data_IF_814498848712
#
_entry.id   IF_814498848712
#
_cell.length_a   1.000
_cell.length_b   1.000
_cell.length_c   1.000
_cell.angle_alpha   90.00
_cell.angle_beta   90.00
_cell.angle_gamma   90.00
#
_symmetry.space_group_name_H-M   'P 1'
#
loop_
_entity.id
_entity.type
_entity.pdbx_description
1 polymer ?
#
# COMPACT_ATOMS: atom_id res chain seq x y z
N UNK A 1 -19.06 -35.18 -2.89
CA UNK A 1 -18.96 -33.54 -3.13
C UNK A 1 -18.47 -32.92 -2.47
N UNK A 2 -17.29 -32.22 -3.38
CA UNK A 2 -15.97 -31.18 -2.35
C UNK A 2 -17.39 -29.57 -2.21
N UNK A 3 -17.18 -29.40 -0.73
CA UNK A 3 -17.83 -28.43 -0.35
C UNK A 3 -16.64 -27.12 -0.65
N UNK A 4 -16.99 -25.82 -0.88
CA UNK A 4 -16.41 -24.99 -0.65
C UNK A 4 -16.69 -23.76 0.44
N UNK A 5 -15.18 -23.70 0.84
CA UNK A 5 -14.77 -22.61 1.63
C UNK A 5 -14.29 -21.73 1.56
N UNK A 6 -15.25 -20.69 2.20
CA UNK A 6 -14.59 -19.19 2.02
C UNK A 6 -13.37 -18.77 3.25
N UNK A 7 -12.75 -18.28 2.65
CA UNK A 7 -11.28 -18.08 3.65
C UNK A 7 -11.41 -16.43 3.30
N UNK A 8 -11.81 -15.73 4.83
CA UNK A 8 -10.98 -14.55 4.68
C UNK A 8 -9.92 -14.05 5.28
N UNK A 9 -9.32 -12.90 4.69
CA UNK A 9 -7.62 -12.63 4.58
C UNK A 9 -8.18 -11.70 6.21
N UNK A 10 -7.34 -11.30 7.11
CA UNK A 10 -7.30 -10.28 7.79
C UNK A 10 -7.09 -8.95 8.03
N UNK A 11 -6.26 -8.59 6.88
CA UNK A 11 -5.78 -7.44 6.05
C UNK A 11 -6.85 -6.59 5.86
N UNK A 12 -6.92 -5.35 6.55
CA UNK A 12 -7.48 -4.12 5.82
C UNK A 12 -7.64 -3.24 5.07
N UNK A 13 -8.33 -3.61 3.29
CA UNK A 13 -7.81 -2.66 2.14
C UNK A 13 -8.61 -1.51 1.87
N UNK A 14 -7.54 -0.55 2.41
CA UNK A 14 -7.75 0.74 2.00
C UNK A 14 -7.62 1.57 0.83
N UNK A 15 -7.73 1.03 0.05
CA UNK A 15 -7.95 1.22 -1.85
C UNK A 15 -7.82 0.06 -2.77
N UNK A 16 -8.79 -0.15 -3.32
CA UNK A 16 -9.28 -0.58 -4.25
C UNK A 16 -8.60 -0.99 -5.38
N UNK A 17 -7.79 -0.07 -5.85
CA UNK A 17 -7.19 0.46 -6.75
C UNK A 17 -5.81 -1.02 -6.90
N UNK A 18 -5.05 -0.57 -5.86
CA UNK A 18 -3.95 -1.19 -5.49
C UNK A 18 -4.26 -2.70 -4.80
N UNK A 19 -5.36 -3.19 -4.60
CA UNK A 19 -6.04 -4.18 -3.52
C UNK A 19 -6.30 -5.22 -5.37
N UNK A 20 -6.41 -4.58 -6.39
CA UNK A 20 -7.23 -4.92 -7.46
C UNK A 20 -5.43 -5.60 -8.11
N UNK A 21 -4.73 -4.90 -8.16
CA UNK A 21 -3.36 -4.91 -8.79
C UNK A 21 -2.72 -5.87 -8.00
N UNK A 22 -2.77 -5.82 -6.87
CA UNK A 22 -2.08 -7.02 -5.59
C UNK A 22 -2.97 -8.52 -6.20
N UNK A 23 -3.78 -8.73 -6.36
CA UNK A 23 -4.82 -9.70 -6.84
C UNK A 23 -4.40 -9.88 -8.28
N UNK A 24 -4.16 -9.03 -9.24
CA UNK A 24 -3.29 -9.38 -10.44
C UNK A 24 -1.68 -10.30 -10.62
N UNK A 25 -0.95 -9.33 -9.76
CA UNK A 25 0.35 -9.71 -9.39
C UNK A 25 0.64 -11.28 -8.55
N UNK A 26 -0.74 -11.72 -7.68
CA UNK A 26 -0.85 -13.18 -7.09
C UNK A 26 -1.17 -14.43 -8.21
N UNK A 27 -1.34 -14.10 -8.92
CA UNK A 27 -2.15 -14.86 -10.39
C UNK A 27 -3.28 -15.60 -10.33
N UNK A 28 -3.76 -15.43 -9.23
CA UNK A 28 -5.29 -15.98 -8.26
C UNK A 28 -6.71 -15.81 -8.99
N UNK A 29 -7.16 -15.82 -9.50
CA UNK A 29 -8.35 -15.63 -10.57
C UNK A 29 -9.21 -15.89 -9.40
N UNK A 30 -9.15 -17.05 -7.90
CA UNK A 30 -10.23 -16.83 -7.15
C UNK A 30 -10.07 -16.57 -5.85
N UNK A 31 -9.89 -14.97 -5.98
CA UNK A 31 -9.65 -13.95 -5.03
C UNK A 31 -10.78 -12.81 -5.52
N UNK A 32 -11.12 -12.64 -4.33
CA UNK A 32 -12.56 -11.56 -4.54
C UNK A 32 -12.10 -10.24 -3.51
N UNK A 33 -12.82 -9.10 -2.99
CA UNK A 33 -12.53 -8.19 -2.57
C UNK A 33 -13.73 -7.97 -1.94
N UNK A 34 -14.58 -8.23 -1.06
CA UNK A 34 -15.97 -8.16 -0.41
C UNK A 34 -15.29 -7.70 1.54
N UNK A 35 -16.15 -6.77 1.51
CA UNK A 35 -16.32 -5.68 3.07
C UNK A 35 -15.08 -5.28 3.40
N UNK A 36 -14.06 -4.78 2.28
CA UNK A 36 -13.03 -4.21 2.34
C UNK A 36 -11.81 -4.89 3.18
N UNK A 37 -12.27 -6.50 2.71
CA UNK A 37 -10.98 -7.35 3.33
C UNK A 37 -10.78 -8.69 1.92
N UNK A 38 -10.06 -9.40 1.67
CA UNK A 38 -9.83 -9.83 0.83
C UNK A 38 -10.38 -11.42 1.29
N UNK A 39 -11.03 -12.05 0.06
CA UNK A 39 -11.96 -13.26 -0.11
C UNK A 39 -11.65 -14.21 -0.92
N UNK A 40 -11.21 -15.59 -0.30
CA UNK A 40 -10.67 -16.45 -0.99
C UNK A 40 -11.39 -17.73 -1.25
N UNK A 41 -11.57 -18.33 -1.91
CA UNK A 41 -12.57 -19.45 -2.40
C UNK A 41 -11.50 -20.65 -2.47
N UNK A 42 -11.56 -21.51 -1.57
CA UNK A 42 -11.21 -22.59 -1.58
C UNK A 42 -12.42 -23.99 -1.59
N UNK A 43 -11.92 -24.73 -2.35
CA UNK A 43 -12.65 -26.52 -2.48
C UNK A 43 -12.09 -27.30 -0.87
N UNK A 44 -12.69 -27.94 -0.38
CA UNK A 44 -12.70 -28.53 0.62
C UNK A 44 -11.85 -29.75 0.61
N UNK A 45 -11.03 -30.34 -0.39
CA UNK A 45 -10.14 -31.80 -0.53
C UNK A 45 -8.98 -31.57 0.45
N UNK A 46 -8.43 -30.42 0.99
CA UNK A 46 -7.26 -30.69 2.00
C UNK A 46 -7.84 -29.58 2.85
N UNK A 47 -7.38 -30.14 4.45
CA UNK A 47 -7.84 -29.41 5.88
C UNK A 47 -6.87 -27.92 5.50
N UNK A 48 -7.36 -26.97 5.44
CA UNK A 48 -7.13 -25.92 5.96
C UNK A 48 -5.60 -24.96 6.15
N UNK A 49 -4.44 -26.19 5.34
CA UNK A 49 -3.42 -25.70 6.32
C UNK A 49 -2.62 -25.19 5.15
N UNK A 50 -3.17 -25.52 3.31
CA UNK A 50 -2.06 -24.92 2.17
C UNK A 50 -2.52 -23.39 1.45
N UNK A 51 -3.52 -22.56 2.40
CA UNK A 51 -4.35 -21.66 1.98
C UNK A 51 -3.33 -20.51 2.46
N UNK A 52 -2.65 -20.55 4.03
CA UNK A 52 -2.09 -19.31 4.80
C UNK A 52 -1.37 -18.83 3.83
N UNK A 53 -0.28 -19.58 3.28
CA UNK A 53 0.73 -19.02 2.42
C UNK A 53 -0.01 -17.86 1.19
N UNK A 54 -0.50 -18.76 0.38
CA UNK A 54 -1.51 -17.46 -0.44
C UNK A 54 -2.07 -16.33 0.23
N UNK A 55 -2.45 -16.68 1.01
CA UNK A 55 -3.28 -15.18 1.91
C UNK A 55 -1.99 -14.39 2.11
N UNK A 56 -0.82 -14.69 2.88
CA UNK A 56 0.24 -14.29 3.57
C UNK A 56 1.14 -13.26 2.19
N UNK A 57 0.67 -14.32 1.05
CA UNK A 57 1.83 -13.39 -0.20
C UNK A 57 1.26 -12.54 -0.61
N UNK A 58 -0.20 -12.79 -0.88
CA UNK A 58 -1.50 -11.43 -1.25
C UNK A 58 -1.32 -10.35 -0.38
N UNK A 59 -1.20 -10.59 0.94
CA UNK A 59 -1.52 -8.98 1.77
C UNK A 59 0.05 -8.69 2.08
N UNK A 60 0.81 -9.49 1.45
CA UNK A 60 2.81 -9.16 2.22
C UNK A 60 2.50 -8.27 0.58
N UNK A 61 2.06 -8.68 -1.05
CA UNK A 61 2.43 -7.83 -1.86
C UNK A 61 1.37 -6.60 -1.70
N UNK A 62 0.35 -6.52 -1.29
CA UNK A 62 -0.50 -5.51 -1.62
C UNK A 62 -0.04 -4.23 -0.36
N UNK A 63 0.78 -4.89 0.73
CA UNK A 63 1.18 -4.07 1.94
C UNK A 63 2.76 -2.90 1.52
N UNK A 64 3.24 -4.36 0.49
CA UNK A 64 4.42 -3.01 -0.34
C UNK A 64 3.75 -2.39 -1.38
N UNK A 65 2.97 -2.50 -2.01
CA UNK A 65 2.30 -1.67 -2.96
C UNK A 65 1.77 -0.32 -2.26
N UNK A 66 1.33 -0.47 -1.26
CA UNK A 66 0.75 0.99 -0.39
C UNK A 66 1.83 1.14 0.62
N UNK A 67 2.96 1.07 0.61
CA UNK A 67 4.09 1.26 1.34
C UNK A 67 5.00 2.57 -0.15
N UNK A 68 4.81 1.71 -1.24
CA UNK A 68 5.47 2.46 -2.16
C UNK A 68 4.67 3.91 -2.71
N UNK A 69 3.02 3.56 -2.60
CA UNK A 69 2.47 4.72 -3.04
C UNK A 69 2.41 6.08 -2.27
N UNK A 70 2.20 5.14 -0.79
CA UNK A 70 2.61 6.10 0.14
C UNK A 70 4.02 6.81 -0.12
N UNK A 71 5.01 6.82 -0.57
CA UNK A 71 6.04 6.65 -0.71
C UNK A 71 6.00 7.81 -1.68
N UNK A 72 5.75 7.16 -2.77
CA UNK A 72 5.49 8.50 -4.28
C UNK A 72 4.48 9.45 -3.38
N UNK A 73 3.72 9.38 -2.65
CA UNK A 73 3.08 10.59 -2.40
C UNK A 73 3.15 11.76 -1.81
N UNK A 74 4.59 11.64 -0.72
CA UNK A 74 5.36 11.64 0.17
C UNK A 74 6.34 12.63 -0.95
N UNK A 75 7.12 11.87 -1.59
CA UNK A 75 7.90 12.68 -2.24
C UNK A 75 7.18 14.17 -3.12
N UNK A 76 6.15 13.68 -4.11
CA UNK A 76 5.58 14.44 -4.39
C UNK A 76 4.52 15.96 -4.28
N UNK A 77 4.16 15.29 -2.62
CA UNK A 77 3.84 16.33 -1.76
C UNK A 77 5.52 17.53 -1.17
N UNK A 78 6.70 17.12 -0.86
CA UNK A 78 7.84 17.92 -0.85
C UNK A 78 8.20 18.00 -1.97
N UNK A 79 8.02 17.83 -3.23
CA UNK A 79 8.56 18.57 -4.49
C UNK A 79 7.50 19.88 -4.65
N UNK A 80 6.40 19.61 -4.42
CA UNK A 80 4.96 20.89 -4.25
C UNK A 80 5.50 21.96 -3.18
N UNK A 81 5.88 21.30 -1.74
CA UNK A 81 6.42 22.71 -0.67
C UNK A 81 8.05 23.47 -1.17
N UNK A 82 8.30 22.58 -1.81
CA UNK A 82 9.93 23.37 -2.46
C UNK A 82 9.48 23.90 -3.48
N UNK A 83 8.78 23.76 -4.41
CA UNK A 83 8.52 24.77 -5.66
C UNK A 83 7.41 25.85 -4.85
N UNK A 84 6.93 25.61 -3.93
CA UNK A 84 5.92 26.96 -3.37
C UNK A 84 6.82 27.62 -2.76
N UNK A 85 7.75 27.44 -1.51
CA UNK A 85 8.80 27.65 -0.83
C UNK A 85 9.78 28.68 -1.67
N UNK A 86 10.43 28.13 -2.84
CA UNK A 86 11.09 29.01 -3.86
C UNK A 86 10.61 29.89 -4.29
N UNK A 87 8.99 29.62 -4.44
CA UNK A 87 8.51 30.93 -5.02
C UNK A 87 8.60 32.17 -4.11
N UNK A 88 8.16 31.76 -2.94
CA UNK A 88 8.03 32.94 -2.30
C UNK A 88 9.11 33.33 -1.38
N UNK A 89 10.69 33.12 -2.54
CA UNK A 89 11.75 33.19 -2.05
C UNK A 89 12.70 32.99 -0.78
N UNK A 90 11.87 31.30 -0.17
CA UNK A 90 12.62 30.74 0.66
C UNK A 90 13.46 29.89 0.15
N UNK A 91 14.91 29.20 0.80
CA UNK A 91 15.54 28.24 0.53
C UNK A 91 15.22 26.86 1.09
N UNK A 92 15.58 25.91 0.75
CA UNK A 92 15.60 24.64 1.54
C UNK A 92 17.13 24.68 2.63
N UNK A 93 17.31 24.87 4.05
CA UNK A 93 18.17 24.60 4.71
C UNK A 93 19.13 23.24 5.14
N UNK A 94 17.72 22.47 5.11
CA UNK A 94 17.66 21.02 5.65
C UNK A 94 16.61 20.42 5.32
N UNK A 95 16.54 19.44 5.30
CA UNK A 95 15.76 17.83 5.35
C UNK A 95 16.14 16.64 6.93
N UNK A 96 15.32 16.59 6.80
CA UNK A 96 15.31 15.61 8.21
C UNK A 96 14.18 14.41 7.79
N UNK A 97 14.65 13.16 7.52
CA UNK A 97 13.86 12.28 6.79
C UNK A 97 14.15 11.56 8.22
N UNK A 98 12.60 11.28 8.96
CA UNK A 98 13.11 10.03 10.38
C UNK A 98 11.30 9.32 9.60
N UNK A 99 11.38 7.81 9.84
CA UNK A 99 10.84 6.70 9.53
C UNK A 99 10.05 7.05 8.43
N UNK A 100 8.50 7.37 8.75
CA UNK A 100 7.89 7.92 7.54
C UNK A 100 7.50 8.97 7.62
N UNK A 101 8.77 10.09 8.22
CA UNK A 101 8.13 11.43 8.11
C UNK A 101 9.40 12.47 7.44
N UNK A 102 8.76 13.15 6.51
CA UNK A 102 9.60 14.30 5.91
C UNK A 102 9.72 15.68 6.55
N UNK A 103 10.55 16.02 7.38
CA UNK A 103 10.59 17.28 7.63
C UNK A 103 11.74 18.50 6.90
N UNK A 104 11.05 19.24 6.60
CA UNK A 104 11.77 20.77 5.36
C UNK A 104 11.73 21.33 6.14
N UNK A 105 13.36 21.97 6.32
CA UNK A 105 13.63 23.43 7.33
C UNK A 105 13.61 24.27 6.26
N UNK A 106 12.89 25.32 6.30
CA UNK A 106 13.19 26.78 4.85
C UNK A 106 13.66 27.43 5.81
N UNK A 107 14.62 28.48 5.17
CA UNK A 107 15.10 29.73 5.03
C UNK A 107 14.99 30.96 4.20
N UNK A 108 14.05 31.66 4.80
CA UNK A 108 14.10 33.29 3.85
C UNK A 108 15.30 33.28 3.10
N UNK A 109 15.00 34.15 1.95
CA UNK A 109 16.30 34.76 1.42
C UNK A 109 16.41 36.40 1.75
N UNK A 110 17.02 36.89 2.20
CA UNK A 110 16.61 38.31 2.26
C UNK A 110 18.18 38.84 1.31
N UNK A 111 17.61 39.59 0.69
CA UNK A 111 18.19 40.36 -0.36
C UNK A 111 18.91 41.65 0.60
#
# INVERSE_FOLDING_TARGET
MSRVVKITGSMQIDDGVLAKEAIAKSGNSNIKMVDGKFEFNQYDYDYGRGKAEEIARVETIYSELVEEAKRVYREAQREKILENALKHGYKLKKEIQEDSTIKLVLQKRVY
#
